data_IF_067627095991
#
_entry.id   IF_067627095991
#
_cell.length_a   1.000
_cell.length_b   1.000
_cell.length_c   1.000
_cell.angle_alpha   90.00
_cell.angle_beta   90.00
_cell.angle_gamma   90.00
#
_symmetry.space_group_name_H-M   'P 1'
#
loop_
_entity.id
_entity.type
_entity.pdbx_description
1 polymer ?
#
# COMPACT_ATOMS: atom_id res chain seq x y z
N UNK A 1 -15.73 -25.58 -0.82
CA UNK A 1 -16.08 -25.47 0.66
C UNK A 1 -15.55 -23.75 0.46
N UNK A 2 -16.67 -22.86 1.20
CA UNK A 2 -16.16 -21.78 1.31
C UNK A 2 -15.31 -21.19 2.49
N UNK A 3 -14.55 -20.51 2.27
CA UNK A 3 -14.03 -19.69 3.84
C UNK A 3 -14.98 -19.73 5.06
N UNK A 4 -14.46 -20.54 5.96
CA UNK A 4 -15.29 -20.96 7.27
C UNK A 4 -15.20 -19.80 8.21
N UNK A 5 -14.18 -18.75 7.73
CA UNK A 5 -13.71 -17.80 9.30
C UNK A 5 -14.43 -16.66 8.51
N UNK A 6 -14.65 -15.40 9.19
CA UNK A 6 -15.22 -14.34 9.34
C UNK A 6 -13.92 -13.36 8.99
N UNK A 7 -13.33 -12.96 7.36
CA UNK A 7 -12.50 -12.16 6.80
C UNK A 7 -13.31 -10.94 7.07
N UNK A 8 -11.93 -9.87 7.27
CA UNK A 8 -12.06 -8.25 7.31
C UNK A 8 -12.22 -8.27 5.75
N UNK A 9 -12.78 -6.90 5.61
CA UNK A 9 -13.16 -6.61 4.40
C UNK A 9 -12.09 -6.38 3.44
N UNK A 10 -11.08 -5.67 3.66
CA UNK A 10 -9.91 -5.66 3.46
C UNK A 10 -8.82 -6.63 3.25
N UNK A 11 -9.27 -8.15 3.39
CA UNK A 11 -8.39 -8.85 3.20
C UNK A 11 -9.36 -10.23 2.24
N UNK A 12 -10.35 -9.81 2.28
CA UNK A 12 -11.16 -10.41 0.93
C UNK A 12 -10.91 -10.42 -0.31
N UNK A 13 -10.70 -11.63 -1.12
CA UNK A 13 -10.44 -11.72 -2.51
C UNK A 13 -11.24 -12.32 -3.41
N UNK A 14 -11.45 -11.91 -4.24
CA UNK A 14 -12.77 -12.45 -5.60
C UNK A 14 -11.69 -13.15 -6.53
N UNK A 15 -11.74 -14.64 -6.36
CA UNK A 15 -10.91 -15.94 -6.85
C UNK A 15 -11.77 -16.34 -7.76
N UNK A 16 -11.41 -16.71 -8.79
CA UNK A 16 -12.21 -17.54 -9.86
C UNK A 16 -11.47 -17.21 -11.82
N UNK A 17 -12.25 -17.62 -12.53
CA UNK A 17 -11.99 -17.48 -13.80
C UNK A 17 -13.97 -16.71 -14.40
N UNK A 18 -13.46 -16.21 -15.61
CA UNK A 18 -14.98 -15.86 -16.04
C UNK A 18 -15.59 -17.38 -16.79
N UNK A 19 -15.00 -18.14 -16.64
CA UNK A 19 -15.59 -19.78 -17.35
C UNK A 19 -15.46 -20.33 -15.77
N UNK A 20 -15.20 -20.21 -14.56
CA UNK A 20 -15.53 -21.44 -13.30
C UNK A 20 -16.49 -20.84 -12.40
N UNK A 21 -16.55 -19.03 -12.77
CA UNK A 21 -17.53 -18.04 -11.55
C UNK A 21 -15.92 -17.94 -10.53
N UNK A 22 -16.97 -16.84 -9.76
CA UNK A 22 -15.58 -15.83 -8.64
C UNK A 22 -16.28 -16.64 -7.62
N UNK A 23 -15.65 -16.62 -6.39
CA UNK A 23 -15.83 -16.89 -4.82
C UNK A 23 -15.32 -16.34 -4.23
N UNK A 24 -15.56 -16.00 -2.97
CA UNK A 24 -15.30 -14.92 -1.93
C UNK A 24 -13.76 -15.65 -1.14
N UNK A 25 -12.41 -15.56 -1.28
CA UNK A 25 -11.83 -16.25 -0.03
C UNK A 25 -11.79 -15.01 0.55
N UNK A 26 -10.83 -15.50 2.06
CA UNK A 26 -9.79 -14.93 2.90
C UNK A 26 -8.98 -15.24 2.73
N UNK A 27 -7.73 -14.03 3.01
CA UNK A 27 -6.27 -13.79 2.53
C UNK A 27 -5.47 -15.87 2.92
N UNK A 28 -5.90 -16.05 4.07
CA UNK A 28 -5.56 -17.36 3.99
C UNK A 28 -5.61 -18.50 2.93
N UNK A 29 -7.20 -18.20 3.10
CA UNK A 29 -7.65 -19.64 1.87
C UNK A 29 -6.99 -19.01 0.48
N UNK A 30 -7.08 -18.20 -0.12
CA UNK A 30 -6.61 -17.53 -1.45
C UNK A 30 -5.24 -17.83 -1.56
N UNK A 31 -4.10 -17.89 -0.15
CA UNK A 31 -2.72 -18.37 -0.36
C UNK A 31 -2.66 -19.76 -0.40
N UNK A 32 -3.34 -19.96 0.55
CA UNK A 32 -3.30 -21.85 0.22
C UNK A 32 -3.13 -21.89 -1.40
N UNK A 33 -4.54 -21.80 -1.47
CA UNK A 33 -5.01 -22.28 -2.77
C UNK A 33 -4.51 -22.03 -4.11
N UNK A 34 -3.55 -20.62 -4.44
CA UNK A 34 -2.47 -20.85 -5.15
C UNK A 34 -1.84 -21.30 -4.57
N UNK A 35 -0.91 -21.67 -3.82
CA UNK A 35 0.24 -22.19 -3.54
C UNK A 35 -0.15 -23.83 -4.20
N UNK A 36 -1.18 -24.43 -3.42
CA UNK A 36 -1.46 -25.69 -4.19
C UNK A 36 -1.85 -25.71 -6.12
N UNK A 37 -2.03 -24.63 -6.40
CA UNK A 37 -2.17 -24.53 -7.74
C UNK A 37 -0.69 -24.40 -8.49
N UNK A 38 0.21 -23.14 -7.95
CA UNK A 38 1.40 -23.49 -8.40
C UNK A 38 2.68 -24.61 -7.81
N UNK A 39 1.83 -25.67 -7.00
CA UNK A 39 2.76 -26.74 -6.86
C UNK A 39 3.74 -26.47 -5.66
N UNK A 40 3.69 -25.36 -4.97
CA UNK A 40 4.78 -24.98 -3.77
C UNK A 40 4.38 -25.80 -2.89
N UNK A 41 5.44 -26.70 -2.56
CA UNK A 41 5.50 -27.59 -0.94
C UNK A 41 5.95 -26.62 0.07
N UNK A 42 5.23 -27.00 1.18
CA UNK A 42 5.61 -26.38 2.31
C UNK A 42 5.42 -24.25 2.29
N UNK A 43 4.44 -24.25 1.51
CA UNK A 43 4.65 -22.58 1.58
C UNK A 43 3.65 -22.24 3.22
N UNK A 44 3.59 -21.58 4.07
CA UNK A 44 2.96 -21.19 5.17
C UNK A 44 2.68 -19.68 4.73
N UNK A 45 1.21 -19.94 5.21
CA UNK A 45 0.62 -18.08 5.24
C UNK A 45 0.66 -17.82 6.46
N UNK A 46 1.88 -16.82 6.91
CA UNK A 46 1.83 -15.88 7.52
C UNK A 46 1.01 -14.98 7.84
N UNK A 47 0.37 -14.79 9.09
CA UNK A 47 0.05 -13.31 9.33
C UNK A 47 0.63 -12.82 10.59
N UNK A 48 1.04 -11.45 10.07
CA UNK A 48 1.43 -10.50 11.29
C UNK A 48 1.06 -9.79 12.17
N UNK A 49 1.17 -9.64 12.89
CA UNK A 49 0.82 -8.59 13.92
C UNK A 49 0.65 -6.90 13.21
N UNK A 50 -0.52 -6.21 13.67
CA UNK A 50 -0.18 -5.05 13.50
C UNK A 50 0.83 -3.95 14.55
N UNK A 51 1.34 -3.12 13.74
CA UNK A 51 2.84 -2.08 14.35
C UNK A 51 2.41 -0.91 14.78
N UNK A 52 2.87 -0.08 15.31
CA UNK A 52 2.43 1.16 15.38
C UNK A 52 4.24 2.27 15.29
N UNK A 53 4.22 3.16 14.04
CA UNK A 53 5.49 3.57 13.94
C UNK A 53 5.08 5.14 13.67
N UNK A 54 6.41 5.87 14.17
CA UNK A 54 5.95 7.62 13.99
C UNK A 54 6.84 8.32 12.97
N UNK A 55 6.02 8.97 12.14
CA UNK A 55 6.47 9.51 11.73
C UNK A 55 7.38 10.57 11.69
N UNK A 56 8.07 11.44 10.34
CA UNK A 56 9.24 12.77 10.62
C UNK A 56 8.45 13.80 11.59
N UNK A 57 7.24 13.93 11.73
CA UNK A 57 6.59 14.92 12.71
C UNK A 57 6.08 14.93 13.61
N UNK A 58 6.24 13.26 14.04
CA UNK A 58 6.29 12.76 15.49
C UNK A 58 4.59 12.06 15.48
N UNK A 59 3.89 12.13 14.29
CA UNK A 59 2.92 11.75 14.34
C UNK A 59 2.39 9.50 14.34
N UNK A 60 1.76 9.18 14.70
CA UNK A 60 1.48 7.98 15.66
C UNK A 60 0.64 7.28 14.15
N UNK A 61 1.15 6.22 12.99
CA UNK A 61 0.98 5.93 12.49
C UNK A 61 0.48 3.98 12.78
N UNK A 62 -1.19 3.31 12.18
CA UNK A 62 -0.94 2.21 12.83
C UNK A 62 -1.18 1.19 11.52
N UNK A 63 -0.23 0.25 11.53
CA UNK A 63 -0.01 -0.53 10.08
C UNK A 63 0.06 -1.84 10.68
N UNK A 64 -1.27 -2.12 8.99
CA UNK A 64 -1.56 -3.72 9.32
C UNK A 64 -0.68 -4.50 8.02
N UNK A 65 -0.68 -5.66 8.60
CA UNK A 65 -0.18 -6.36 7.15
C UNK A 65 -1.03 -7.51 6.25
N UNK A 66 -0.66 -7.40 4.79
CA UNK A 66 -1.12 -8.31 4.26
C UNK A 66 -0.21 -9.69 3.68
N UNK A 67 -0.01 -11.03 3.96
CA UNK A 67 0.89 -11.61 3.08
C UNK A 67 -0.24 -12.47 1.90
N UNK A 68 0.09 -12.26 0.26
CA UNK A 68 -0.29 -12.23 -0.77
C UNK A 68 -0.11 -13.25 -1.91
N UNK A 69 -0.12 -14.50 -2.33
CA UNK A 69 0.97 -14.84 -3.45
C UNK A 69 0.19 -14.38 -4.58
N UNK A 70 0.90 -14.13 -5.74
CA UNK A 70 0.84 -14.04 -7.00
C UNK A 70 1.75 -14.42 -7.50
N UNK A 71 1.87 -14.81 -9.03
CA UNK A 71 2.45 -15.63 -10.10
C UNK A 71 3.29 -16.23 -9.64
N UNK A 72 4.44 -16.56 -9.32
CA UNK A 72 5.61 -17.14 -8.66
C UNK A 72 6.07 -16.11 -7.85
N UNK A 73 5.33 -15.20 -7.35
CA UNK A 73 6.34 -14.30 -6.05
C UNK A 73 5.15 -14.31 -4.87
N UNK A 74 5.61 -13.61 -3.81
CA UNK A 74 4.82 -13.65 -2.29
C UNK A 74 4.71 -12.42 -2.28
N UNK A 75 3.66 -11.17 -2.04
CA UNK A 75 3.97 -9.58 -1.83
C UNK A 75 3.39 -9.54 -0.01
N UNK A 76 4.18 -8.92 0.37
CA UNK A 76 3.77 -8.03 1.80
C UNK A 76 3.30 -6.95 2.21
N UNK A 77 2.34 -6.46 2.13
CA UNK A 77 1.61 -5.17 1.88
C UNK A 77 1.70 -4.46 3.39
N UNK A 78 2.24 -3.86 3.72
CA UNK A 78 1.72 -2.27 4.95
C UNK A 78 0.65 -1.80 4.75
N UNK A 79 -0.02 -1.07 5.21
CA UNK A 79 -0.99 -0.43 5.05
C UNK A 79 -1.97 0.16 6.25
N UNK A 80 -2.41 1.58 6.75
CA UNK A 80 -3.25 2.07 7.53
C UNK A 80 -4.47 1.68 7.04
N UNK A 81 -6.00 1.63 8.28
CA UNK A 81 -7.24 1.51 7.57
C UNK A 81 -7.69 3.01 8.11
N UNK A 82 -8.53 3.25 7.03
CA UNK A 82 -9.85 4.25 7.53
C UNK A 82 -10.83 4.00 7.54
N UNK A 83 -11.65 3.81 8.21
CA UNK A 83 -13.46 3.04 7.92
C UNK A 83 -12.97 1.90 7.24
N UNK A 84 -12.00 0.72 7.63
CA UNK A 84 -11.90 -0.52 7.51
C UNK A 84 -11.55 -0.70 6.35
N UNK A 85 -11.04 0.28 5.04
CA UNK A 85 -10.53 0.27 3.82
C UNK A 85 -8.97 0.76 3.85
N UNK A 86 -7.92 0.12 3.27
CA UNK A 86 -6.62 0.53 2.83
C UNK A 86 -6.93 1.94 2.74
N UNK A 87 -5.87 2.73 3.07
CA UNK A 87 -6.01 4.42 3.43
C UNK A 87 -4.68 4.64 3.88
N UNK A 88 -4.15 6.55 3.48
CA UNK A 88 -2.94 6.71 3.82
C UNK A 88 -1.75 6.16 3.26
N UNK A 89 -0.64 5.85 4.26
CA UNK A 89 0.24 5.04 4.02
C UNK A 89 0.12 3.75 3.49
N UNK A 90 0.90 3.60 2.25
CA UNK A 90 0.59 2.09 1.96
C UNK A 90 2.28 1.98 1.10
N UNK A 91 2.67 0.67 1.98
CA UNK A 91 3.70 0.15 1.44
C UNK A 91 3.77 -1.85 1.41
N UNK A 92 4.83 -1.91 0.13
CA UNK A 92 4.81 -3.13 0.00
C UNK A 92 6.50 -3.64 -0.66
N UNK A 93 6.72 -5.13 -0.35
CA UNK A 93 7.87 -5.44 -0.81
C UNK A 93 7.43 -7.20 -1.52
N UNK A 94 8.24 -7.52 -2.55
CA UNK A 94 8.04 -8.80 -2.91
C UNK A 94 9.54 -9.66 -2.78
N UNK A 95 8.88 -10.58 -2.58
CA UNK A 95 9.91 -11.53 -2.53
C UNK A 95 9.72 -12.93 -3.19
N UNK A 96 10.36 -14.29 -2.69
CA UNK A 96 10.56 -15.65 -3.46
C UNK A 96 9.15 -16.30 -2.14
N UNK A 97 8.47 -16.69 -3.05
CA UNK A 97 7.71 -17.89 -1.76
C UNK A 97 8.74 -18.51 -0.74
N UNK A 98 9.66 -19.33 -0.76
CA UNK A 98 10.34 -19.64 -0.03
C UNK A 98 11.29 -19.03 0.18
N UNK A 99 11.63 -17.70 0.38
CA UNK A 99 11.97 -16.60 1.43
C UNK A 99 11.22 -16.56 2.93
N UNK A 100 12.29 -16.01 3.93
CA UNK A 100 11.66 -16.27 5.33
C UNK A 100 11.03 -15.18 5.80
N UNK A 101 9.46 -15.23 5.99
CA UNK A 101 8.67 -14.33 6.34
C UNK A 101 8.74 -13.68 6.99
N UNK A 102 9.76 -13.45 8.14
CA UNK A 102 10.24 -12.41 9.04
C UNK A 102 11.17 -11.96 8.08
N UNK A 103 12.36 -12.12 7.29
CA UNK A 103 13.14 -11.44 7.01
C UNK A 103 12.26 -10.68 5.82
N UNK A 104 11.48 -11.00 5.19
CA UNK A 104 10.69 -10.23 3.80
C UNK A 104 9.96 -9.09 5.14
N UNK A 105 9.78 -9.15 6.07
CA UNK A 105 9.06 -8.18 7.40
C UNK A 105 9.93 -7.24 7.69
N UNK A 106 11.21 -7.81 7.79
CA UNK A 106 11.79 -7.04 8.27
C UNK A 106 12.82 -5.86 7.19
N UNK A 107 12.61 -6.30 5.75
CA UNK A 107 13.01 -5.56 4.51
C UNK A 107 11.77 -4.44 4.29
N UNK A 108 10.49 -4.89 5.11
CA UNK A 108 9.56 -3.72 4.75
C UNK A 108 9.30 -2.75 5.57
N UNK A 109 9.73 -3.21 6.89
CA UNK A 109 9.60 -2.51 7.88
C UNK A 109 11.07 -0.96 8.11
N UNK A 110 11.83 -1.96 7.22
CA UNK A 110 13.31 -0.89 6.94
C UNK A 110 12.92 0.54 5.59
N UNK A 111 12.11 -0.65 4.44
CA UNK A 111 11.30 0.57 3.59
C UNK A 111 10.54 1.51 4.11
N UNK A 112 9.59 0.97 5.63
CA UNK A 112 8.99 1.97 6.08
C UNK A 112 9.24 3.25 6.99
N UNK A 113 10.80 2.77 7.65
CA UNK A 113 10.76 3.59 8.19
C UNK A 113 11.53 4.64 7.43
N UNK A 114 12.15 4.21 6.56
CA UNK A 114 13.08 5.37 5.48
C UNK A 114 11.98 6.24 5.05
N UNK A 115 10.90 5.67 4.47
CA UNK A 115 10.08 6.99 3.57
C UNK A 115 9.04 7.42 5.12
N UNK A 116 8.73 6.94 5.79
CA UNK A 116 8.26 7.51 7.61
C UNK A 116 9.15 8.99 7.92
N UNK A 117 10.27 8.42 8.06
CA UNK A 117 11.28 9.48 8.25
C UNK A 117 11.64 10.94 7.61
N UNK A 118 10.52 10.88 6.36
CA UNK A 118 11.29 11.96 4.86
C UNK A 118 9.25 12.60 5.18
N UNK A 119 9.74 13.95 5.00
CA UNK A 119 8.34 14.91 4.99
C UNK A 119 8.61 15.32 3.68
N UNK A 120 7.24 15.89 2.94
CA UNK A 120 7.41 16.30 1.68
C UNK A 120 6.64 17.53 1.89
N UNK A 121 5.32 17.48 2.50
CA UNK A 121 4.33 18.30 2.61
C UNK A 121 4.89 19.39 3.83
N UNK A 122 3.81 20.57 3.72
CA UNK A 122 3.87 21.36 5.29
C UNK A 122 2.36 22.27 4.85
N UNK A 123 2.19 22.67 6.03
CA UNK A 123 1.09 23.59 6.53
C UNK A 123 1.46 24.86 6.65
N UNK A 124 1.02 25.56 5.82
CA UNK A 124 1.69 27.13 5.63
C UNK A 124 0.01 28.11 5.96
N UNK A 125 0.33 29.43 5.85
CA UNK A 125 -0.70 30.01 5.67
C UNK A 125 -1.22 30.39 4.33
N UNK A 126 -1.37 29.46 3.51
CA UNK A 126 -1.70 29.22 2.63
C UNK A 126 -2.29 27.83 1.92
N UNK A 127 -2.01 27.63 3.15
CA UNK A 127 -2.72 25.61 2.96
C UNK A 127 -1.60 24.63 2.70
N UNK A 128 -2.12 23.91 2.21
CA UNK A 128 -0.94 22.21 2.38
C UNK A 128 -0.11 23.11 1.35
N UNK A 129 1.49 22.66 1.48
CA UNK A 129 2.63 22.85 0.20
C UNK A 129 3.51 21.98 0.23
N UNK A 130 4.42 21.98 -0.77
CA UNK A 130 5.45 21.08 -0.82
C UNK A 130 6.63 21.72 0.17
N UNK A 131 6.99 21.54 0.89
CA UNK A 131 8.11 21.82 1.32
C UNK A 131 9.38 22.22 0.59
N UNK A 132 10.17 22.83 1.80
CA UNK A 132 11.77 23.18 1.15
C UNK A 132 12.36 22.12 0.70
N UNK A 133 12.31 20.75 0.41
CA UNK A 133 12.82 19.70 0.29
C UNK A 133 12.36 19.94 -1.48
N UNK A 134 11.70 20.45 -2.18
CA UNK A 134 10.87 20.97 -3.49
C UNK A 134 10.97 19.09 -4.04
N UNK A 135 10.71 18.20 -3.48
CA UNK A 135 10.17 16.45 -4.11
C UNK A 135 8.59 16.23 -3.09
N UNK A 136 8.21 15.70 -3.92
CA UNK A 136 7.04 14.95 -3.71
C UNK A 136 7.39 13.38 -4.42
N UNK A 137 7.32 12.76 -3.13
CA UNK A 137 7.01 11.48 -3.29
C UNK A 137 5.47 10.87 -2.74
N UNK A 138 4.85 9.96 -3.39
CA UNK A 138 3.65 9.35 -3.02
C UNK A 138 3.10 8.38 -3.65
N UNK A 139 1.79 7.93 -3.75
CA UNK A 139 1.26 6.45 -4.14
C UNK A 139 0.05 7.22 -4.93
N UNK A 140 -0.01 6.62 -6.13
CA UNK A 140 -1.66 6.76 -6.96
C UNK A 140 -2.43 5.85 -6.16
N UNK A 141 -3.95 6.12 -5.76
CA UNK A 141 -4.37 5.43 -5.30
C UNK A 141 -5.83 5.91 -5.95
N UNK A 142 -6.81 5.18 -5.87
CA UNK A 142 -8.26 5.35 -6.24
C UNK A 142 -9.29 5.86 -5.07
N UNK A 143 -9.57 6.79 -5.34
CA UNK A 143 -11.01 7.47 -4.57
C UNK A 143 -12.33 6.57 -4.80
N UNK A 144 -12.60 5.66 -3.84
CA UNK A 144 -13.83 4.93 -3.88
C UNK A 144 -15.20 5.66 -3.77
N UNK A 145 -15.28 7.44 -3.43
CA UNK A 145 -16.34 7.64 -3.34
C UNK A 145 -16.03 9.15 -4.73
N UNK A 146 -15.25 9.16 -5.52
CA UNK A 146 -15.19 10.05 -6.43
C UNK A 146 -15.48 8.89 -7.49
N UNK A 147 -15.68 9.77 -8.88
CA UNK A 147 -15.55 9.41 -9.97
C UNK A 147 -14.15 8.96 -10.50
N UNK A 148 -14.80 7.86 -11.01
CA UNK A 148 -13.15 6.78 -11.29
C UNK A 148 -12.31 7.36 -12.22
N UNK A 149 -12.32 8.28 -12.98
CA UNK A 149 -12.30 9.17 -13.98
C UNK A 149 -10.57 9.69 -13.29
N UNK A 150 -10.53 10.22 -12.38
CA UNK A 150 -9.08 10.61 -11.59
C UNK A 150 -8.85 9.79 -10.22
N UNK A 151 -7.82 9.48 -10.56
CA UNK A 151 -7.05 8.85 -8.89
C UNK A 151 -6.77 10.34 -8.21
N UNK A 152 -6.51 9.24 -7.13
CA UNK A 152 -6.11 10.21 -5.79
C UNK A 152 -4.62 9.96 -5.66
N UNK A 153 -4.49 11.21 -5.12
CA UNK A 153 -2.63 10.89 -4.33
C UNK A 153 -2.75 10.45 -3.54
N UNK A 154 -2.03 10.31 -2.75
CA UNK A 154 -1.05 10.18 -1.50
C UNK A 154 -0.04 10.59 -0.96
N UNK A 155 0.12 11.69 -0.15
CA UNK A 155 1.73 12.39 0.24
C UNK A 155 1.39 12.32 1.47
N UNK A 156 2.75 11.90 2.53
CA UNK A 156 3.05 11.62 3.66
C UNK A 156 1.93 11.36 4.15
N UNK A 157 0.73 10.03 3.99
CA UNK A 157 -0.13 9.38 4.41
C UNK A 157 -1.30 10.25 4.27
N UNK A 158 -1.30 11.48 3.97
CA UNK A 158 -2.24 11.95 3.32
C UNK A 158 -2.94 12.17 1.77
N UNK A 159 -4.07 12.27 1.81
CA UNK A 159 -4.98 12.15 0.90
C UNK A 159 -4.97 13.60 0.14
N UNK A 160 -4.98 13.63 -0.75
CA UNK A 160 -5.01 14.99 -1.83
C UNK A 160 -5.50 15.14 -3.32
N UNK A 161 -6.71 15.15 -3.55
CA UNK A 161 -7.50 15.89 -4.44
C UNK A 161 -6.58 16.39 -5.51
N UNK A 162 -6.61 15.95 -6.53
CA UNK A 162 -5.44 16.80 -8.16
C UNK A 162 -5.70 18.36 -7.73
N UNK A 163 -7.30 19.23 -7.66
CA UNK A 163 -7.03 20.32 -7.34
C UNK A 163 -6.33 20.67 -6.26
N UNK A 164 -5.57 20.23 -5.07
CA UNK A 164 -5.39 20.50 -4.41
C UNK A 164 -3.56 20.07 -4.88
N UNK A 165 -3.25 19.11 -5.15
CA UNK A 165 -2.06 18.94 -6.19
C UNK A 165 -1.76 20.19 -6.89
N UNK A 166 -2.74 20.49 -7.73
CA UNK A 166 -2.46 21.26 -8.66
C UNK A 166 -2.23 22.86 -8.15
N UNK A 167 -3.00 23.13 -6.92
CA UNK A 167 -2.68 24.39 -6.48
C UNK A 167 -1.22 24.31 -6.04
N UNK A 168 -0.76 23.29 -5.31
CA UNK A 168 0.63 23.39 -4.97
C UNK A 168 1.89 23.36 -6.03
N UNK A 169 0.88 23.06 -7.35
CA UNK A 169 2.16 22.88 -7.99
C UNK A 169 2.24 24.26 -8.85
N UNK A 170 0.92 25.01 -8.54
CA UNK A 170 0.98 26.36 -9.28
C UNK A 170 1.95 27.56 -8.58
N UNK A 171 2.55 27.37 -7.42
CA UNK A 171 3.48 28.02 -6.64
C UNK A 171 4.81 27.51 -7.05
N UNK A 172 5.20 27.18 -8.59
CA UNK A 172 6.08 26.83 -9.31
C UNK A 172 5.93 27.66 -10.57
N UNK A 173 5.36 28.25 -10.57
CA UNK A 173 5.50 28.65 -12.20
C UNK A 173 6.79 29.23 -12.58
N UNK A 174 7.23 28.71 -13.90
CA UNK A 174 8.25 28.99 -14.59
C UNK A 174 9.61 27.66 -14.48
N UNK A 175 9.23 26.90 -13.18
CA UNK A 175 10.36 25.68 -13.18
C UNK A 175 9.81 24.42 -14.09
N UNK A 176 10.84 23.73 -14.09
CA UNK A 176 10.69 22.58 -14.34
C UNK A 176 10.85 21.15 -13.54
N UNK A 177 9.73 20.59 -14.44
CA UNK A 177 9.33 19.15 -13.14
C UNK A 177 9.52 17.73 -14.24
N UNK A 178 9.80 16.48 -13.21
CA UNK A 178 9.52 15.11 -13.81
C UNK A 178 8.56 14.59 -13.32
N UNK A 179 7.71 13.60 -13.63
CA UNK A 179 7.26 12.72 -12.90
C UNK A 179 7.67 11.36 -13.26
N UNK A 180 8.06 10.27 -11.78
CA UNK A 180 8.38 8.96 -12.60
C UNK A 180 6.91 8.08 -11.73
N UNK A 181 6.76 7.19 -12.44
CA UNK A 181 6.31 6.00 -12.06
C UNK A 181 6.77 4.56 -11.34
N UNK A 182 6.91 4.37 -10.35
CA UNK A 182 7.40 3.06 -10.44
C UNK A 182 6.59 1.73 -9.15
N UNK A 183 7.00 0.47 -9.54
CA UNK A 183 6.33 -0.15 -8.81
C UNK A 183 6.42 0.05 -6.90
N UNK A 184 5.49 -0.50 -6.28
CA UNK A 184 4.90 0.16 -5.22
C UNK A 184 5.76 -1.26 -4.38
N UNK A 185 6.52 -1.92 -5.03
CA UNK A 185 7.75 -3.06 -4.24
C UNK A 185 9.41 -1.93 -4.17
N UNK A 186 8.81 -1.06 -5.22
CA UNK A 186 10.38 -0.30 -5.58
C UNK A 186 10.56 1.07 -4.37
N UNK A 187 12.12 1.30 -3.71
CA UNK A 187 12.14 2.57 -3.50
C UNK A 187 11.91 3.87 -4.11
N UNK A 188 11.47 4.79 -3.47
CA UNK A 188 11.49 6.41 -4.20
C UNK A 188 12.25 7.26 -3.50
#
# INVERSE_FOLDING_TARGET
DACRQPALAYEVVSYGSMESGYRQLCGRCFNEAAADRLGLQGFEHVAFEPIRMLDGRGAEHEFRFRTRLFGQGVAIDAFELRDGCPAGYRFQVIGEPDDEPLELLGKLIGKMRRALALTHLEDTDHGLQVNDGLVLRGTVDSDPDEDHRVPMVVVDGREISWDEFGRMVATFEGWQFRLEFRDRSEEV
#
